data_IF_062938597405
#
_entry.id   IF_062938597405
#
_cell.length_a   1.000
_cell.length_b   1.000
_cell.length_c   1.000
_cell.angle_alpha   90.00
_cell.angle_beta   90.00
_cell.angle_gamma   90.00
#
_symmetry.space_group_name_H-M   'P 1'
#
loop_
_entity.id
_entity.type
_entity.pdbx_description
1 polymer ?
#
# COMPACT_ATOMS: atom_id res chain seq x y z
N UNK A 1 17.88 15.12 -2.19
CA UNK A 1 16.29 15.10 -2.04
C UNK A 1 15.91 16.41 -1.75
N UNK A 2 15.33 16.97 -2.18
CA UNK A 2 14.73 18.70 -2.09
C UNK A 2 13.53 18.80 -1.33
N UNK A 3 13.07 19.03 -0.23
CA UNK A 3 12.05 18.79 0.39
C UNK A 3 11.75 20.24 0.96
N UNK A 4 11.00 20.59 -0.23
CA UNK A 4 10.73 22.18 -0.67
C UNK A 4 8.98 22.06 -0.19
N UNK A 5 8.56 22.88 0.88
CA UNK A 5 7.61 23.77 0.52
C UNK A 5 6.33 23.07 0.96
N UNK A 6 5.65 23.32 1.51
CA UNK A 6 3.91 23.05 1.46
C UNK A 6 3.38 21.30 1.11
N UNK A 7 3.51 20.61 0.50
CA UNK A 7 3.65 19.43 0.23
C UNK A 7 4.70 18.52 0.54
N UNK A 8 4.28 17.41 0.93
CA UNK A 8 5.54 16.02 0.86
C UNK A 8 5.31 15.72 0.06
N UNK A 9 6.09 16.46 -1.34
CA UNK A 9 6.46 15.98 -2.89
C UNK A 9 7.80 15.27 -2.88
N UNK A 10 7.10 13.68 -2.45
CA UNK A 10 8.65 12.72 -3.44
C UNK A 10 9.05 12.99 -4.45
N UNK A 11 9.79 13.92 -4.96
CA UNK A 11 10.04 14.31 -6.03
C UNK A 11 11.24 12.94 -6.57
N UNK A 12 11.08 11.49 -7.14
CA UNK A 12 11.96 10.79 -7.51
C UNK A 12 12.81 11.89 -8.16
N UNK A 13 14.46 11.53 -7.64
CA UNK A 13 15.84 11.81 -7.64
C UNK A 13 15.99 10.49 -9.25
N UNK A 14 15.34 10.47 -10.44
CA UNK A 14 16.08 10.12 -11.11
C UNK A 14 16.10 11.15 -12.51
N UNK A 15 17.12 11.77 -12.31
CA UNK A 15 17.45 12.89 -13.65
C UNK A 15 16.55 13.88 -13.60
N UNK A 16 16.90 15.01 -13.36
CA UNK A 16 16.49 16.66 -12.79
C UNK A 16 15.04 17.09 -14.38
N UNK A 17 14.77 16.39 -14.45
CA UNK A 17 13.30 16.21 -15.24
C UNK A 17 12.10 15.94 -13.73
N UNK A 18 11.52 17.21 -13.87
CA UNK A 18 10.19 16.74 -13.37
C UNK A 18 9.15 16.25 -14.48
N UNK A 19 8.56 15.11 -13.47
CA UNK A 19 7.67 14.46 -14.10
C UNK A 19 6.38 15.07 -13.71
N UNK A 20 5.98 16.52 -13.71
CA UNK A 20 4.98 17.01 -13.24
C UNK A 20 4.00 17.75 -14.16
N UNK A 21 3.83 17.06 -15.70
CA UNK A 21 3.18 16.96 -16.73
C UNK A 21 2.80 15.84 -17.58
N UNK A 22 1.95 15.40 -17.62
CA UNK A 22 1.68 14.13 -18.45
C UNK A 22 1.65 14.37 -19.87
N UNK A 23 2.51 14.01 -21.07
CA UNK A 23 2.74 14.14 -22.37
C UNK A 23 2.41 12.93 -23.31
N UNK A 24 0.92 12.82 -24.06
CA UNK A 24 0.64 11.61 -24.99
C UNK A 24 2.28 11.77 -26.12
N UNK A 25 2.50 10.01 -25.91
CA UNK A 25 3.19 9.75 -27.07
C UNK A 25 2.71 9.21 -27.93
N UNK A 26 3.09 10.24 -29.65
CA UNK A 26 2.64 9.29 -30.89
C UNK A 26 3.37 7.43 -30.90
N UNK A 27 3.19 6.92 -30.45
CA UNK A 27 3.81 5.51 -29.90
C UNK A 27 2.48 4.82 -30.23
N UNK A 28 2.43 3.58 -30.92
CA UNK A 28 1.61 2.40 -30.27
C UNK A 28 1.83 1.60 -28.69
N UNK A 29 1.07 1.45 -27.93
CA UNK A 29 1.22 0.93 -27.12
C UNK A 29 1.37 -0.84 -26.99
N UNK A 30 1.01 -1.60 -25.53
CA UNK A 30 0.98 -2.95 -25.81
C UNK A 30 -0.20 -3.49 -26.80
N UNK A 31 -0.44 -4.25 -28.03
CA UNK A 31 -1.43 -4.60 -28.50
C UNK A 31 -1.62 -3.28 -29.12
N UNK A 32 -1.25 -2.05 -29.22
CA UNK A 32 -1.56 -1.31 -30.04
C UNK A 32 -2.70 -0.55 -29.22
N UNK A 33 -2.79 -0.41 -27.98
CA UNK A 33 -3.19 0.61 -26.92
C UNK A 33 -2.92 1.94 -26.74
N UNK A 34 -3.93 2.67 -26.95
CA UNK A 34 -3.65 4.30 -26.95
C UNK A 34 -4.41 4.84 -25.65
N UNK A 35 -4.29 5.66 -25.35
CA UNK A 35 -2.89 6.81 -25.31
C UNK A 35 -1.80 5.87 -24.12
N UNK A 36 -0.39 6.21 -25.01
CA UNK A 36 0.92 6.12 -24.30
C UNK A 36 1.04 7.29 -23.63
N UNK A 37 1.52 7.50 -22.88
CA UNK A 37 1.56 8.56 -21.82
C UNK A 37 3.09 8.75 -21.21
N UNK A 38 3.56 9.84 -21.20
CA UNK A 38 5.04 9.96 -20.13
C UNK A 38 4.74 11.24 -18.68
N UNK A 39 5.28 10.66 -17.75
CA UNK A 39 4.86 11.51 -16.96
C UNK A 39 3.70 10.91 -15.95
N UNK A 40 3.37 12.26 -14.94
CA UNK A 40 2.41 10.93 -14.15
C UNK A 40 1.41 12.62 -13.28
N UNK A 41 -0.24 12.64 -13.81
CA UNK A 41 -1.06 13.77 -13.65
C UNK A 41 -1.20 13.97 -12.03
N UNK A 42 -0.61 12.37 -11.20
CA UNK A 42 -0.70 12.66 -9.71
C UNK A 42 0.26 13.09 -9.38
N UNK A 43 1.67 13.58 -9.53
CA UNK A 43 2.61 14.70 -9.17
C UNK A 43 2.61 15.48 -8.43
N UNK A 44 1.17 16.24 -8.25
CA UNK A 44 0.52 16.94 -7.23
C UNK A 44 -0.45 16.59 -6.51
N UNK A 45 -0.71 15.77 -6.16
CA UNK A 45 -1.50 15.00 -5.63
C UNK A 45 -0.80 15.05 -3.73
N UNK A 46 -1.40 14.83 -2.73
CA UNK A 46 -1.11 14.67 -1.77
C UNK A 46 -1.56 13.36 -1.24
N UNK A 47 -0.23 12.24 -0.82
CA UNK A 47 -0.78 10.99 0.01
C UNK A 47 -0.07 10.40 0.82
N UNK A 48 -1.19 10.54 1.98
CA UNK A 48 -0.33 10.74 3.18
C UNK A 48 -0.08 9.15 3.97
N UNK A 49 -0.18 7.91 2.85
CA UNK A 49 0.15 7.00 3.09
C UNK A 49 1.73 6.45 2.81
N UNK A 50 2.21 7.11 1.76
CA UNK A 50 4.02 7.83 1.50
C UNK A 50 4.45 8.19 2.62
N UNK A 51 3.90 8.15 3.51
CA UNK A 51 4.97 8.19 5.22
C UNK A 51 5.04 7.19 5.28
N UNK A 52 4.40 6.30 5.72
CA UNK A 52 4.72 4.88 6.16
C UNK A 52 5.14 4.10 5.44
N UNK A 53 5.46 4.04 4.07
CA UNK A 53 6.01 3.38 2.82
C UNK A 53 7.59 4.19 3.32
N UNK A 54 7.60 4.78 3.36
CA UNK A 54 9.27 5.55 3.46
C UNK A 54 9.85 5.11 4.81
N UNK A 55 8.79 5.26 6.04
CA UNK A 55 9.36 4.46 7.35
C UNK A 55 9.73 3.30 7.81
N UNK A 56 8.19 2.46 6.95
CA UNK A 56 8.56 0.82 6.79
C UNK A 56 9.88 0.17 6.11
N UNK A 57 10.41 1.08 5.27
CA UNK A 57 11.48 0.75 4.69
C UNK A 57 12.48 1.24 4.99
N UNK A 58 12.82 2.17 5.48
CA UNK A 58 14.03 2.79 7.08
C UNK A 58 14.13 1.95 7.83
N UNK A 59 13.42 1.44 8.56
CA UNK A 59 13.16 0.48 9.87
C UNK A 59 13.72 -0.84 9.18
N UNK A 60 13.19 -1.51 8.38
CA UNK A 60 13.53 -2.50 7.80
C UNK A 60 15.13 -2.56 7.17
N UNK A 61 15.44 -1.00 6.70
CA UNK A 61 16.90 -1.43 6.31
C UNK A 61 18.03 -1.19 7.45
N UNK A 62 17.17 -0.20 8.63
CA UNK A 62 17.74 -0.41 9.70
C UNK A 62 18.14 -2.02 10.95
N UNK A 63 17.31 -2.54 10.69
CA UNK A 63 16.64 -3.98 11.31
C UNK A 63 17.91 -4.73 10.81
N UNK A 64 18.10 -5.00 9.36
CA UNK A 64 19.00 -5.31 8.49
C UNK A 64 20.61 -5.25 9.08
N UNK A 65 21.13 -4.31 10.41
CA UNK A 65 22.20 -3.89 10.65
C UNK A 65 22.68 -2.46 10.42
N UNK A 66 21.96 -2.11 8.80
CA UNK A 66 22.49 -0.48 8.28
C UNK A 66 21.91 0.64 9.57
N UNK A 67 22.95 1.63 9.14
CA UNK A 67 23.20 2.88 9.95
C UNK A 67 22.55 3.94 9.30
N UNK A 68 21.64 5.18 9.63
CA UNK A 68 21.14 6.04 9.47
C UNK A 68 22.15 7.19 9.56
N UNK A 69 22.97 7.70 8.26
CA UNK A 69 23.87 8.91 8.37
C UNK A 69 23.43 10.12 8.72
N UNK A 70 24.27 10.41 9.64
CA UNK A 70 24.15 11.68 10.94
C UNK A 70 23.06 12.81 10.33
N UNK A 71 23.21 13.24 9.03
CA UNK A 71 22.28 14.18 8.21
C UNK A 71 20.96 13.58 8.00
N UNK A 72 20.96 12.65 7.91
CA UNK A 72 19.05 12.01 7.47
C UNK A 72 18.61 11.88 8.98
N UNK A 73 18.66 11.34 9.63
CA UNK A 73 18.29 11.34 11.10
C UNK A 73 17.72 12.23 11.45
N UNK A 74 17.49 13.39 11.59
CA UNK A 74 16.14 14.96 11.90
C UNK A 74 16.25 15.30 10.90
N UNK A 75 15.96 15.06 9.35
CA UNK A 75 15.04 14.96 8.19
C UNK A 75 13.99 13.82 8.41
N UNK A 76 14.39 12.59 9.21
CA UNK A 76 13.33 11.58 9.49
C UNK A 76 12.27 12.44 10.79
N UNK A 77 12.87 13.17 11.35
CA UNK A 77 12.33 13.13 13.00
C UNK A 77 11.24 14.87 12.52
N UNK A 78 11.99 15.87 11.41
CA UNK A 78 11.68 16.40 10.97
C UNK A 78 9.74 15.98 9.98
N UNK A 79 9.64 14.90 9.21
CA UNK A 79 9.12 14.28 8.65
C UNK A 79 8.23 13.49 9.40
N UNK A 80 8.36 12.76 10.64
CA UNK A 80 7.70 12.18 11.77
C UNK A 80 6.35 13.31 12.23
N UNK A 81 7.42 14.59 12.66
CA UNK A 81 6.41 15.52 13.02
C UNK A 81 5.61 16.56 11.85
N UNK A 82 6.09 16.19 11.07
CA UNK A 82 4.93 16.67 9.78
C UNK A 82 3.90 15.69 9.69
N UNK A 83 3.91 14.30 10.06
CA UNK A 83 3.17 12.84 9.75
C UNK A 83 1.90 13.72 10.87
N UNK A 84 2.29 13.89 12.48
CA UNK A 84 1.56 13.97 13.37
C UNK A 84 0.58 15.18 13.24
N UNK A 85 1.26 16.13 12.19
CA UNK A 85 0.65 17.65 12.04
C UNK A 85 -0.36 17.54 11.00
N UNK A 86 -0.29 16.14 9.99
CA UNK A 86 -1.13 16.03 8.65
C UNK A 86 -2.53 15.19 8.20
N UNK A 87 -1.89 13.95 9.46
CA UNK A 87 -2.75 12.66 9.47
C UNK A 87 -3.94 13.14 9.28
N UNK A 88 -4.47 14.10 9.59
CA UNK A 88 -6.42 14.64 10.03
C UNK A 88 -6.58 15.02 9.02
N UNK A 89 -6.00 15.16 7.56
CA UNK A 89 -6.01 16.14 6.31
C UNK A 89 -6.78 14.77 5.73
N UNK A 90 -7.35 14.70 4.26
CA UNK A 90 -7.74 14.08 3.16
C UNK A 90 -6.81 14.41 2.20
N UNK A 91 -6.87 13.09 1.59
CA UNK A 91 -5.60 12.78 0.54
C UNK A 91 -6.45 11.98 -0.48
N UNK A 92 -5.55 11.84 -1.57
CA UNK A 92 -5.95 10.84 -2.92
C UNK A 92 -5.76 9.43 -2.59
N UNK A 93 -5.21 9.01 -1.77
CA UNK A 93 -5.25 7.05 -1.20
C UNK A 93 -3.99 6.81 -2.18
N UNK A 94 -3.56 5.56 -1.70
CA UNK A 94 -3.20 5.28 -3.05
C UNK A 94 -3.27 4.47 -4.55
N UNK A 95 -4.59 4.97 -4.35
CA UNK A 95 -5.15 4.77 -6.27
C UNK A 95 -4.95 6.25 -6.85
N UNK A 96 -4.19 7.14 -6.04
CA UNK A 96 -4.12 8.37 -6.70
C UNK A 96 -5.75 9.10 -7.42
N UNK A 97 -6.73 8.73 -6.65
CA UNK A 97 -7.99 9.62 -6.90
C UNK A 97 -8.27 10.70 -6.82
N UNK A 98 -9.18 11.11 -7.92
CA UNK A 98 -9.29 13.02 -8.07
C UNK A 98 -10.24 13.18 -6.47
N UNK A 99 -10.85 12.53 -5.45
CA UNK A 99 -12.13 12.65 -4.90
C UNK A 99 -11.05 12.34 -3.13
N UNK A 100 -11.09 13.62 -3.05
CA UNK A 100 -10.02 13.36 -1.73
C UNK A 100 -10.83 13.31 -0.08
N UNK A 101 -10.27 12.44 0.10
CA UNK A 101 -11.24 11.77 1.42
C UNK A 101 -10.64 10.68 2.73
N UNK A 102 -11.01 10.26 3.52
CA UNK A 102 -9.90 10.01 4.62
C UNK A 102 -9.80 8.43 4.57
N UNK A 103 -8.61 7.89 3.29
CA UNK A 103 -8.66 6.97 2.84
C UNK A 103 -8.29 5.87 4.54
N UNK A 104 -8.53 4.48 4.94
CA UNK A 104 -7.99 4.13 5.63
C UNK A 104 -6.62 3.60 5.57
N UNK A 105 -6.38 3.29 3.96
CA UNK A 105 -4.86 2.85 3.80
C UNK A 105 -3.89 4.28 4.17
N UNK A 106 -4.27 5.24 3.98
CA UNK A 106 -3.43 6.44 3.85
C UNK A 106 -3.51 6.72 5.43
N UNK A 107 -4.54 6.64 6.42
CA UNK A 107 -4.41 6.65 7.72
C UNK A 107 -3.59 5.51 9.29
N UNK A 108 -3.76 4.00 8.21
CA UNK A 108 -2.68 3.08 8.57
C UNK A 108 -1.34 3.78 7.80
N UNK A 109 -0.57 4.00 7.01
CA UNK A 109 0.71 4.48 6.64
C UNK A 109 0.74 6.06 7.53
N UNK A 110 0.03 6.46 7.89
CA UNK A 110 0.61 7.24 9.06
C UNK A 110 0.80 6.88 10.35
N UNK A 111 0.23 6.17 10.71
CA UNK A 111 0.05 5.69 11.94
C UNK A 111 1.60 4.44 11.84
N UNK A 112 1.93 3.72 10.66
CA UNK A 112 2.88 2.94 10.35
C UNK A 112 3.93 3.77 10.81
N UNK A 113 4.25 5.01 9.85
CA UNK A 113 5.15 5.89 9.82
C UNK A 113 5.39 6.33 11.39
N UNK A 114 4.62 6.59 12.18
CA UNK A 114 4.97 7.25 13.38
C UNK A 114 5.30 5.90 14.59
N UNK A 115 4.73 4.90 14.38
CA UNK A 115 5.10 3.39 14.67
C UNK A 115 6.74 3.62 14.70
N UNK A 116 7.37 3.50 13.70
CA UNK A 116 8.71 2.79 13.21
C UNK A 116 9.27 4.63 13.60
N UNK A 117 8.56 5.84 13.56
CA UNK A 117 9.76 6.12 14.17
C UNK A 117 10.08 6.66 15.37
N UNK A 118 8.72 6.29 16.27
CA UNK A 118 9.32 5.67 17.59
C UNK A 118 10.35 4.57 17.35
N UNK A 119 10.25 3.71 16.90
CA UNK A 119 11.30 2.75 16.86
C UNK A 119 12.47 2.68 16.50
N UNK A 120 13.03 3.52 15.37
CA UNK A 120 14.21 4.26 15.30
C UNK A 120 14.64 5.41 16.52
N UNK A 121 14.00 5.98 17.06
CA UNK A 121 14.08 6.96 17.69
C UNK A 121 14.88 5.84 19.01
N UNK A 122 14.29 4.78 19.58
CA UNK A 122 14.19 4.24 20.59
C UNK A 122 15.53 3.28 20.56
N UNK A 123 15.97 2.69 18.86
CA UNK A 123 17.14 2.17 18.65
C UNK A 123 18.31 3.87 18.75
N UNK A 124 18.18 4.62 18.31
CA UNK A 124 19.47 5.90 18.71
C UNK A 124 19.40 5.86 17.35
N UNK A 125 18.63 6.06 16.17
CA UNK A 125 18.90 6.14 14.64
C UNK A 125 18.04 7.42 14.59
N UNK A 126 17.10 7.96 15.39
CA UNK A 126 16.94 9.25 14.73
C UNK A 126 16.07 9.95 15.99
N UNK A 127 17.00 11.08 16.02
CA UNK A 127 16.50 12.35 17.03
C UNK A 127 15.24 12.01 17.68
N UNK A 128 15.52 11.21 18.98
CA UNK A 128 13.59 10.97 19.91
C UNK A 128 13.08 11.89 20.68
N UNK A 129 13.61 13.64 20.50
CA UNK A 129 13.03 14.67 21.19
C UNK A 129 11.30 14.67 21.16
N UNK A 130 10.72 14.35 20.28
CA UNK A 130 9.26 14.09 19.67
C UNK A 130 8.74 12.63 19.87
N UNK A 131 9.65 11.79 20.15
CA UNK A 131 9.10 10.11 20.52
C UNK A 131 7.91 10.03 21.01
N UNK A 132 7.36 11.05 22.39
CA UNK A 132 5.68 11.08 23.26
C UNK A 132 4.99 11.45 22.23
N UNK A 133 5.39 12.51 21.34
CA UNK A 133 4.15 13.04 20.16
C UNK A 133 4.43 11.91 19.46
N UNK A 134 5.10 11.32 18.89
CA UNK A 134 4.98 9.93 18.00
C UNK A 134 4.08 9.13 18.37
N UNK A 135 4.33 8.60 19.87
CA UNK A 135 3.98 7.90 20.75
C UNK A 135 2.47 8.28 20.49
N UNK A 136 2.09 9.33 20.89
CA UNK A 136 0.79 9.55 21.38
C UNK A 136 -0.19 10.32 19.90
N UNK A 137 0.31 10.39 18.53
CA UNK A 137 -0.04 10.27 17.36
C UNK A 137 -0.77 9.32 16.86
N UNK A 138 0.17 8.05 17.01
CA UNK A 138 0.16 6.41 16.51
C UNK A 138 -1.05 6.47 17.24
N UNK A 139 -1.15 6.17 18.71
CA UNK A 139 -2.18 6.01 19.12
C UNK A 139 -3.96 6.35 18.85
N UNK A 140 -3.70 7.83 18.59
CA UNK A 140 -4.87 8.43 18.53
C UNK A 140 -5.41 8.19 16.69
N UNK A 141 -4.19 7.88 16.25
CA UNK A 141 -4.36 7.19 14.25
C UNK A 141 -5.50 6.07 14.87
N UNK A 142 -4.88 5.05 15.45
CA UNK A 142 -5.49 4.08 15.76
C UNK A 142 -6.94 3.97 16.11
N UNK A 143 -7.02 5.07 17.19
CA UNK A 143 -8.66 4.95 18.00
C UNK A 143 -9.34 5.51 16.45
N UNK A 144 -8.77 6.18 15.83
CA UNK A 144 -9.67 7.12 14.81
C UNK A 144 -9.96 6.19 13.95
N UNK A 145 -9.02 5.61 13.64
CA UNK A 145 -9.44 4.48 12.30
C UNK A 145 -10.20 3.22 12.71
N UNK A 146 -10.44 2.53 13.81
CA UNK A 146 -11.14 1.75 14.48
C UNK A 146 -12.56 2.16 14.39
N UNK A 147 -12.47 3.85 15.10
CA UNK A 147 -14.24 4.52 14.99
C UNK A 147 -14.88 4.81 13.64
N UNK A 148 -13.83 4.85 12.76
CA UNK A 148 -14.42 6.11 11.66
C UNK A 148 -14.33 5.05 10.44
N UNK A 149 -13.77 3.93 10.59
CA UNK A 149 -13.42 3.38 9.34
C UNK A 149 -13.38 1.76 9.00
N UNK A 150 -14.60 1.37 10.28
CA UNK A 150 -14.96 -0.12 10.30
C UNK A 150 -16.45 0.27 9.73
N UNK A 151 -16.97 -0.83 8.88
CA UNK A 151 -18.36 -0.84 8.81
C UNK A 151 -19.04 -2.10 9.49
N UNK A 152 -19.70 -2.32 10.40
CA UNK A 152 -20.41 -3.27 11.34
C UNK A 152 -21.32 -3.84 10.41
N UNK A 153 -22.10 -3.73 9.33
CA UNK A 153 -22.71 -4.18 8.55
C UNK A 153 -21.99 -5.17 7.37
N UNK A 154 -20.55 -4.95 7.29
CA UNK A 154 -19.85 -5.95 6.73
C UNK A 154 -18.77 -6.59 7.81
N UNK A 155 -18.54 -5.84 8.73
CA UNK A 155 -17.41 -6.79 9.76
C UNK A 155 -16.39 -6.54 8.93
N UNK A 156 -15.79 -5.36 8.27
CA UNK A 156 -14.68 -4.72 7.75
C UNK A 156 -14.30 -3.60 8.17
N UNK A 157 -12.85 -3.61 7.79
CA UNK A 157 -12.56 -1.96 7.56
C UNK A 157 -12.96 -1.91 6.07
N UNK A 158 -12.96 -0.74 6.27
CA UNK A 158 -13.59 0.13 4.72
C UNK A 158 -12.91 1.07 3.87
N UNK A 159 -13.23 1.10 3.22
CA UNK A 159 -12.03 2.00 1.68
C UNK A 159 -11.82 3.31 2.32
N UNK A 160 -12.77 4.29 2.95
CA UNK A 160 -12.70 5.43 3.53
C UNK A 160 -13.45 5.66 4.17
N UNK A 161 -13.71 6.51 5.27
CA UNK A 161 -14.48 6.69 7.26
C UNK A 161 -15.68 7.66 6.66
N UNK A 162 -16.51 6.41 6.85
CA UNK A 162 -18.26 6.60 6.60
C UNK A 162 -18.72 6.04 5.57
N UNK A 163 -18.12 5.12 4.56
CA UNK A 163 -18.80 4.39 3.80
C UNK A 163 -18.46 2.68 4.54
N UNK A 164 -19.36 1.91 3.57
CA UNK A 164 -19.71 0.80 3.35
C UNK A 164 -18.31 -0.05 1.97
N UNK A 165 -18.21 0.67 1.43
CA UNK A 165 -17.34 0.34 0.44
C UNK A 165 -15.77 -0.72 0.88
N UNK A 166 -15.28 -1.24 -0.03
CA UNK A 166 -14.18 -1.88 0.70
C UNK A 166 -12.70 -1.40 -0.21
N UNK A 167 -12.25 -1.78 0.29
CA UNK A 167 -10.56 -1.75 -0.27
C UNK A 167 -10.00 -2.55 -0.41
N UNK A 168 -8.82 -3.63 -1.18
CA UNK A 168 -8.17 -4.37 -1.38
C UNK A 168 -6.57 -4.07 -0.56
N UNK A 169 -6.26 -2.45 -0.80
CA UNK A 169 -5.10 -2.28 -0.16
C UNK A 169 -5.23 -2.32 1.73
N UNK A 170 -6.43 -2.56 2.20
CA UNK A 170 -6.49 -2.49 3.60
C UNK A 170 -6.19 -3.82 4.05
N UNK A 171 -5.34 -4.69 2.96
CA UNK A 171 -5.36 -6.12 3.19
C UNK A 171 -3.69 -5.78 4.29
N UNK A 172 -2.81 -4.73 3.57
CA UNK A 172 -1.54 -4.63 3.84
C UNK A 172 -1.73 -4.21 5.75
N UNK A 173 -2.75 -3.80 6.20
CA UNK A 173 -2.96 -3.83 7.71
C UNK A 173 -2.02 -4.46 8.09
N UNK A 174 -2.38 -5.93 7.93
CA UNK A 174 -1.51 -7.30 8.62
C UNK A 174 -0.13 -7.19 8.07
N UNK A 175 0.25 -6.70 7.08
CA UNK A 175 2.14 -6.65 7.21
C UNK A 175 2.31 -5.32 7.57
N UNK A 176 2.28 -4.43 8.22
CA UNK A 176 2.42 -3.34 8.65
C UNK A 176 2.67 -3.45 9.98
N UNK A 177 1.31 -4.27 10.46
CA UNK A 177 1.47 -4.82 12.60
C UNK A 177 0.52 -3.77 12.73
N UNK A 178 -0.30 -3.32 12.12
CA UNK A 178 -1.31 -2.26 12.25
C UNK A 178 -2.61 -3.30 13.07
N UNK A 179 -3.26 -3.84 12.31
CA UNK A 179 -3.89 -5.08 12.65
C UNK A 179 -3.84 -6.98 12.65
N UNK A 180 -4.12 -7.85 13.35
CA UNK A 180 -2.94 -8.82 13.23
C UNK A 180 -4.62 -9.61 13.77
N UNK A 181 -5.50 -9.11 14.50
CA UNK A 181 -6.64 -10.13 15.35
C UNK A 181 -7.81 -9.96 14.26
N UNK A 182 -8.97 -10.63 14.86
CA UNK A 182 -10.32 -11.27 14.50
C UNK A 182 -10.78 -10.34 13.11
N UNK A 183 -10.72 -8.69 13.54
CA UNK A 183 -10.79 -7.37 12.09
C UNK A 183 -10.02 -7.97 11.26
N UNK A 184 -8.88 -8.30 11.44
CA UNK A 184 -8.37 -8.56 9.87
C UNK A 184 -8.81 -9.90 9.17
N UNK A 185 -8.84 -10.61 9.97
CA UNK A 185 -9.96 -11.90 9.60
C UNK A 185 -11.17 -11.80 9.31
N UNK A 186 -11.96 -10.99 9.58
CA UNK A 186 -12.99 -11.21 8.79
C UNK A 186 -13.30 -10.00 8.04
N UNK A 187 -12.07 -9.01 7.81
CA UNK A 187 -11.77 -7.87 6.34
C UNK A 187 -11.24 -8.72 5.51
N UNK A 188 -10.38 -9.41 5.75
CA UNK A 188 -9.90 -10.44 4.57
C UNK A 188 -11.47 -11.10 3.76
N UNK A 189 -12.07 -11.68 4.75
CA UNK A 189 -12.73 -12.27 4.27
C UNK A 189 -14.09 -11.76 3.50
N UNK A 190 -14.44 -10.64 4.24
CA UNK A 190 -15.08 -9.67 3.64
C UNK A 190 -14.76 -9.03 1.69
N UNK A 191 -13.26 -9.07 1.71
CA UNK A 191 -12.89 -8.64 0.59
C UNK A 191 -13.05 -9.86 -0.33
N UNK A 192 -12.80 -10.76 0.12
CA UNK A 192 -12.68 -12.53 -0.69
C UNK A 192 -13.83 -12.06 -1.78
N UNK A 193 -14.76 -11.92 -0.57
CA UNK A 193 -16.46 -12.20 -0.88
C UNK A 193 -16.62 -11.37 -2.45
N UNK A 194 -16.46 -9.88 -1.69
CA UNK A 194 -17.08 -9.05 -2.89
C UNK A 194 -15.79 -8.22 -4.07
N UNK A 195 -14.82 -8.43 -3.60
CA UNK A 195 -13.77 -8.14 -4.58
C UNK A 195 -13.40 -9.00 -5.59
N UNK A 196 -13.05 -10.30 -5.17
CA UNK A 196 -12.68 -11.38 -5.71
C UNK A 196 -13.62 -11.96 -6.58
N UNK A 197 -12.60 -12.57 -7.90
CA UNK A 197 -13.02 -13.18 -8.93
C UNK A 197 -12.04 -14.35 -9.13
N UNK A 198 -12.53 -15.39 -8.75
CA UNK A 198 -11.36 -16.52 -8.68
C UNK A 198 -10.26 -16.16 -7.93
N UNK A 199 -9.19 -16.22 -8.78
CA UNK A 199 -7.78 -15.83 -8.03
C UNK A 199 -7.31 -14.86 -8.07
N UNK A 200 -8.09 -13.90 -8.56
CA UNK A 200 -8.06 -12.43 -8.65
C UNK A 200 -9.05 -11.50 -7.92
N UNK A 201 -8.39 -10.51 -7.67
CA UNK A 201 -8.90 -8.85 -7.18
C UNK A 201 -9.42 -7.85 -7.66
N UNK A 202 -10.36 -6.97 -7.24
CA UNK A 202 -10.74 -5.50 -7.62
C UNK A 202 -9.91 -5.11 -6.72
N UNK A 203 -9.66 -3.92 -7.30
CA UNK A 203 -9.28 -2.67 -6.41
C UNK A 203 -10.07 -2.35 -4.92
N UNK A 204 -11.39 -2.03 -5.46
CA UNK A 204 -12.31 -1.23 -4.43
C UNK A 204 -13.52 -1.66 -4.89
N UNK A 205 -14.41 -1.27 -4.44
CA UNK A 205 -16.04 -1.76 -4.64
C UNK A 205 -16.20 -0.79 -5.72
N UNK A 206 -16.91 -1.36 -6.72
CA UNK A 206 -17.76 -1.36 -8.06
C UNK A 206 -16.64 -1.20 -9.21
N UNK A 207 -15.49 -1.32 -9.03
CA UNK A 207 -14.24 -1.32 -9.87
C UNK A 207 -14.50 -2.71 -10.72
N UNK A 208 -15.34 -3.43 -10.59
CA UNK A 208 -15.66 -4.99 -11.69
C UNK A 208 -16.34 -4.29 -12.57
N UNK A 209 -17.04 -3.05 -13.01
CA UNK A 209 -17.82 -2.26 -14.39
C UNK A 209 -16.69 -1.30 -14.53
N UNK A 210 -15.87 -1.23 -14.22
CA UNK A 210 -14.97 -0.53 -14.91
C UNK A 210 -13.60 -0.63 -15.97
N UNK A 211 -12.85 -1.73 -14.58
CA UNK A 211 -12.00 -2.36 -15.56
C UNK A 211 -11.58 -3.94 -15.09
N UNK A 212 -10.07 -4.61 -14.91
CA UNK A 212 -9.39 -5.26 -14.74
C UNK A 212 -9.51 -5.86 -13.52
N UNK A 213 -9.71 -7.46 -13.20
CA UNK A 213 -8.91 -7.35 -11.41
C UNK A 213 -7.30 -6.87 -11.36
N UNK A 214 -6.91 -6.22 -10.36
CA UNK A 214 -5.34 -5.71 -10.09
C UNK A 214 -4.74 -6.82 -9.37
N UNK A 215 -4.03 -7.49 -10.23
CA UNK A 215 -2.55 -8.49 -9.75
C UNK A 215 -2.58 -8.36 -8.68
N UNK A 216 -1.47 -6.86 -8.23
CA UNK A 216 -0.85 -6.93 -7.10
C UNK A 216 -1.71 -7.31 -5.71
N UNK A 217 -3.13 -6.75 -6.15
CA UNK A 217 -4.44 -7.32 -4.47
C UNK A 217 -4.25 -8.62 -4.44
N UNK A 218 -4.17 -9.70 -5.45
CA UNK A 218 -4.71 -11.18 -5.48
C UNK A 218 -3.19 -11.63 -4.33
N UNK A 219 -2.01 -11.13 -4.45
CA UNK A 219 -0.70 -11.21 -3.95
C UNK A 219 -0.99 -10.65 -2.65
N UNK A 220 -1.26 -9.34 -2.23
CA UNK A 220 -1.74 -8.93 -1.00
C UNK A 220 -2.93 -9.65 -0.31
N UNK A 221 -3.71 -10.09 -0.52
CA UNK A 221 -4.39 -11.39 0.03
C UNK A 221 -3.48 -12.69 0.10
N UNK A 222 -2.72 -13.11 -0.74
CA UNK A 222 -1.94 -14.37 0.16
C UNK A 222 -1.11 -14.05 1.04
N UNK A 223 -0.18 -12.74 1.26
CA UNK A 223 0.44 -12.10 2.41
C UNK A 223 -0.67 -11.72 3.58
N UNK A 224 -1.86 -11.31 3.17
CA UNK A 224 -2.63 -11.41 4.62
C UNK A 224 -3.54 -12.86 4.76
N UNK A 225 -3.66 -13.75 4.34
CA UNK A 225 -4.01 -15.05 4.63
C UNK A 225 -2.93 -15.62 5.86
N UNK A 226 -1.71 -15.26 4.58
CA UNK A 226 -0.14 -16.12 5.50
C UNK A 226 -0.20 -15.77 6.97
N UNK A 227 -0.26 -14.17 7.17
CA UNK A 227 -0.42 -13.36 8.38
C UNK A 227 -1.32 -13.56 9.52
N UNK A 228 -2.57 -14.59 8.90
CA UNK A 228 -3.62 -14.89 9.64
C UNK A 228 -3.61 -16.21 10.03
N UNK A 229 -2.69 -17.13 9.63
CA UNK A 229 -2.68 -18.37 9.96
C UNK A 229 -3.35 -19.08 9.11
N UNK A 230 -4.17 -18.66 7.85
CA UNK A 230 -4.83 -19.45 7.19
C UNK A 230 -3.29 -19.52 5.92
N UNK A 231 -2.35 -20.19 6.01
CA UNK A 231 -1.44 -20.36 5.22
C UNK A 231 -1.49 -21.22 3.96
N UNK A 232 -2.57 -22.44 4.33
CA UNK A 232 -2.94 -23.40 3.28
C UNK A 232 -3.95 -22.83 2.39
N UNK A 233 -4.82 -22.02 2.41
CA UNK A 233 -5.40 -20.58 1.79
C UNK A 233 -4.55 -19.97 0.97
N UNK A 234 -3.69 -19.88 1.41
CA UNK A 234 -3.09 -18.62 1.01
C UNK A 234 -2.03 -19.62 0.01
N UNK A 235 -1.23 -20.53 0.30
CA UNK A 235 -0.61 -21.29 -0.88
C UNK A 235 -1.64 -21.79 -2.15
N UNK A 236 -2.81 -22.34 -1.93
CA UNK A 236 -3.70 -22.05 -3.46
C UNK A 236 -3.62 -21.62 -3.80
N UNK A 237 -3.84 -20.19 -3.22
CA UNK A 237 -4.13 -18.54 -4.08
C UNK A 237 -3.29 -18.08 -4.50
N UNK A 238 -1.68 -18.31 -3.93
CA UNK A 238 -0.26 -18.12 -4.55
C UNK A 238 -0.05 -19.10 -6.38
N UNK A 239 -0.16 -20.35 -5.85
CA UNK A 239 -0.21 -21.60 -7.30
C UNK A 239 -1.43 -20.31 -8.21
N UNK A 240 -2.43 -20.49 -7.88
CA UNK A 240 -4.04 -20.17 -8.73
C UNK A 240 -3.33 -18.80 -9.56
N UNK A 241 -2.53 -17.89 -8.94
CA UNK A 241 -2.92 -16.41 -9.24
C UNK A 241 -1.41 -16.39 -10.41
N UNK A 242 0.00 -17.38 -9.82
CA UNK A 242 1.50 -18.03 -10.85
C UNK A 242 0.86 -18.69 -12.18
N UNK A 243 -0.36 -19.67 -11.92
CA UNK A 243 -0.29 -19.85 -13.25
C UNK A 243 -1.14 -18.92 -14.25
N UNK A 244 -1.33 -17.51 -13.34
CA UNK A 244 -1.85 -16.62 -14.63
C UNK A 244 -0.44 -15.87 -15.27
N UNK A 245 0.46 -15.98 -14.92
CA UNK A 245 1.68 -15.48 -15.84
C UNK A 245 1.80 -15.71 -17.50
N UNK A 246 2.26 -14.99 -17.96
CA UNK A 246 2.82 -15.50 -19.19
C UNK A 246 3.92 -16.78 -19.54
N UNK A 247 4.05 -16.74 -20.64
CA UNK A 247 5.09 -18.34 -20.89
C UNK A 247 6.50 -17.80 -20.69
N UNK A 248 7.00 -16.15 -20.17
CA UNK A 248 7.88 -16.15 -19.67
C UNK A 248 8.40 -15.53 -18.29
N UNK A 249 7.05 -15.64 -17.64
CA UNK A 249 7.35 -15.48 -16.00
C UNK A 249 6.91 -14.02 -15.80
N UNK A 250 6.08 -13.24 -16.78
CA UNK A 250 5.92 -12.03 -16.61
C UNK A 250 4.49 -11.69 -16.33
N UNK A 251 4.11 -10.59 -14.89
CA UNK A 251 2.64 -10.10 -14.94
C UNK A 251 2.91 -8.55 -15.29
N UNK A 252 1.33 -8.79 -15.64
CA UNK A 252 0.68 -7.47 -16.28
C UNK A 252 0.47 -6.73 -15.11
N UNK A 253 -0.13 -5.48 -14.80
CA UNK A 253 -0.57 -4.31 -13.73
C UNK A 253 -2.41 -5.32 -13.21
N UNK A 254 -3.27 -5.81 -14.46
CA UNK A 254 -4.13 -6.19 -14.27
C UNK A 254 -4.51 -7.43 -15.00
N UNK A 255 -5.93 -7.92 -14.94
CA UNK A 255 -5.95 -8.98 -16.06
C UNK A 255 -7.49 -9.06 -15.67
N UNK A 256 -7.85 -8.87 -17.37
CA UNK A 256 -9.42 -9.52 -17.17
C UNK A 256 -10.44 -10.96 -16.97
N UNK A 257 -10.63 -10.87 -16.06
CA UNK A 257 -11.08 -12.10 -15.29
C UNK A 257 -12.01 -13.12 -15.55
N UNK A 258 -12.70 -12.54 -17.00
CA UNK A 258 -13.49 -13.25 -17.83
C UNK A 258 -12.65 -13.98 -19.01
N UNK A 259 -11.51 -12.85 -19.78
CA UNK A 259 -11.23 -13.38 -21.27
C UNK A 259 -9.79 -13.92 -20.76
N UNK A 260 -9.18 -13.55 -19.69
CA UNK A 260 -7.56 -13.51 -18.93
C UNK A 260 -6.53 -12.81 -19.82
N UNK A 261 -7.23 -12.00 -20.37
CA UNK A 261 -6.36 -10.65 -21.28
C UNK A 261 -5.81 -9.70 -20.35
N UNK A 262 -4.67 -9.62 -20.25
CA UNK A 262 -3.58 -8.86 -19.83
C UNK A 262 -3.72 -7.11 -20.40
N UNK A 263 -3.77 -6.38 -19.10
CA UNK A 263 -4.80 -5.26 -19.21
C UNK A 263 -3.51 -4.12 -18.28
N UNK A 264 -3.24 -2.97 -18.83
CA UNK A 264 -2.56 -2.02 -18.30
C UNK A 264 -1.00 -2.28 -18.30
N UNK A 265 -0.32 -1.86 -17.59
CA UNK A 265 1.34 -2.05 -17.87
C UNK A 265 1.78 -3.28 -17.37
N UNK A 266 3.18 -3.87 -18.74
CA UNK A 266 3.12 -4.76 -18.74
C UNK A 266 4.87 -5.07 -18.82
N UNK A 267 5.54 -5.58 -18.49
CA UNK A 267 5.61 -6.39 -17.12
C UNK A 267 5.08 -5.01 -15.96
N UNK A 268 4.29 -5.20 -15.15
CA UNK A 268 3.93 -4.33 -13.75
C UNK A 268 5.22 -4.91 -12.34
N UNK A 269 6.12 -3.71 -12.28
CA UNK A 269 6.77 -3.85 -10.89
C UNK A 269 6.31 -4.15 -9.63
N UNK A 270 4.92 -3.70 -9.65
CA UNK A 270 4.11 -3.71 -7.97
C UNK A 270 3.60 -5.09 -7.90
N UNK A 271 3.58 -5.51 -9.25
CA UNK A 271 2.78 -7.03 -9.31
C UNK A 271 3.47 -8.33 -8.77
N UNK A 272 5.08 -7.96 -9.24
CA UNK A 272 6.29 -8.44 -9.08
C UNK A 272 6.46 -8.66 -7.57
N UNK A 273 6.80 -7.33 -7.21
CA UNK A 273 7.25 -6.92 -5.76
C UNK A 273 5.89 -7.65 -5.15
N UNK A 274 4.65 -7.32 -4.97
CA UNK A 274 3.53 -7.93 -4.72
C UNK A 274 3.64 -9.90 -3.87
N UNK A 275 4.08 -10.43 -5.58
CA UNK A 275 4.38 -11.81 -5.75
C UNK A 275 5.49 -11.88 -4.66
N UNK A 276 6.66 -11.61 -4.80
CA UNK A 276 8.02 -11.60 -3.64
C UNK A 276 7.86 -11.86 -2.58
N UNK A 277 6.84 -10.49 -1.65
CA UNK A 277 6.69 -10.54 -0.23
C UNK A 277 5.18 -11.17 -0.19
N UNK A 278 4.65 -11.72 -0.73
CA UNK A 278 3.18 -13.02 -0.73
C UNK A 278 4.38 -14.36 -0.16
N UNK A 279 5.25 -14.49 -1.14
CA UNK A 279 6.51 -15.51 -1.53
C UNK A 279 6.80 -15.68 0.00
N UNK A 280 7.65 -14.60 0.69
CA UNK A 280 8.42 -14.68 1.85
C UNK A 280 7.49 -14.53 3.32
N UNK A 281 5.98 -14.24 2.96
CA UNK A 281 5.43 -14.58 4.18
C UNK A 281 4.65 -15.21 3.87
N UNK A 282 4.47 -16.84 3.25
CA UNK A 282 4.39 -18.21 3.55
C UNK A 282 5.15 -18.81 3.73
N UNK A 283 6.22 -18.36 3.44
CA UNK A 283 7.94 -19.22 3.99
C UNK A 283 8.00 -18.74 5.61
N UNK A 284 7.84 -17.71 6.01
CA UNK A 284 7.86 -17.63 7.60
C UNK A 284 6.44 -17.92 7.84
N UNK A 285 5.81 -18.46 7.38
CA UNK A 285 4.06 -19.03 8.47
C UNK A 285 4.38 -19.93 8.07
N UNK A 286 4.96 -20.89 7.45
CA UNK A 286 5.56 -22.25 7.02
C UNK A 286 6.71 -22.67 7.90
N UNK A 287 7.12 -21.95 8.66
CA UNK A 287 8.41 -22.19 9.45
C UNK A 287 7.99 -21.66 11.08
N UNK A 288 6.85 -21.38 11.60
CA UNK A 288 6.48 -20.73 12.80
C UNK A 288 5.59 -22.60 13.53
N UNK A 289 6.47 -23.14 14.39
CA UNK A 289 5.64 -24.35 15.11
C UNK A 289 4.30 -24.50 15.70
#
# INVERSE_FOLDING_TARGET
MNFGGAGCEFKLLAHRTTADQEEELDIPGWRCSQPVRSGNSASGQTQLGTYGDLFDTISRYCAEGHLIDPATGPMLADLADRCCDRWRHRDSGIWELKARRHYTISKIGCWVALDRAVQLAESAQVPGLNAERWRAGAEEIRTWVNENCWSDAKQAYTFYAGTDDLDAAVLLAGRTGFERGPRLTSTIEAIANELGHGPLLYRYTGMNKEEGAFVACSFWMVDALARTGQTERGRQLMDDTVALVNDVGLLSEQINPDTGAFLGNMPQGLSHLALINAAFALERAGHCP
#
